data_IF_500350322376
#
_entry.id   IF_500350322376
#
_cell.length_a   1.000
_cell.length_b   1.000
_cell.length_c   1.000
_cell.angle_alpha   90.00
_cell.angle_beta   90.00
_cell.angle_gamma   90.00
#
_symmetry.space_group_name_H-M   'P 1'
#
loop_
_entity.id
_entity.type
_entity.pdbx_description
1 polymer ?
#
# COMPACT_ATOMS: atom_id res chain seq x y z
N UNK A 1 34.28 -41.73 -4.02
CA UNK A 1 34.08 -41.50 -5.11
C UNK A 1 34.56 -39.91 -5.66
N UNK A 2 35.08 -39.95 -7.04
CA UNK A 2 35.31 -38.77 -7.76
C UNK A 2 34.22 -38.28 -8.68
N UNK A 3 33.58 -37.50 -7.86
CA UNK A 3 32.13 -37.14 -9.12
C UNK A 3 32.88 -36.34 -10.07
N UNK A 4 32.62 -36.90 -11.35
CA UNK A 4 33.18 -35.85 -12.46
C UNK A 4 32.50 -34.52 -12.65
N UNK A 5 33.23 -33.44 -12.13
CA UNK A 5 32.96 -31.81 -12.09
C UNK A 5 32.05 -31.56 -13.17
N UNK A 6 31.92 -32.22 -14.30
CA UNK A 6 31.34 -31.79 -15.17
C UNK A 6 29.94 -32.39 -15.34
N UNK A 7 29.31 -33.53 -14.44
CA UNK A 7 28.08 -33.77 -14.29
C UNK A 7 27.56 -32.67 -12.86
N UNK A 8 28.45 -32.83 -12.02
CA UNK A 8 27.75 -31.57 -11.41
C UNK A 8 27.25 -30.59 -11.45
N UNK A 9 28.26 -30.10 -12.35
CA UNK A 9 27.85 -29.01 -13.36
C UNK A 9 26.63 -28.34 -13.83
N UNK A 10 25.95 -29.60 -14.90
CA UNK A 10 25.15 -29.25 -15.97
C UNK A 10 24.04 -29.73 -14.94
N UNK A 11 23.54 -30.22 -13.51
CA UNK A 11 22.81 -30.93 -12.68
C UNK A 11 22.25 -29.53 -11.71
N UNK A 12 23.45 -28.63 -11.54
CA UNK A 12 23.79 -27.60 -10.65
C UNK A 12 23.20 -26.49 -11.43
N UNK A 13 23.49 -26.56 -12.83
CA UNK A 13 23.03 -25.63 -13.60
C UNK A 13 21.56 -25.74 -13.64
N UNK A 14 20.65 -27.07 -14.19
CA UNK A 14 19.06 -27.63 -14.27
C UNK A 14 18.67 -27.19 -13.05
N UNK A 15 19.55 -27.51 -11.94
CA UNK A 15 18.94 -27.03 -10.38
C UNK A 15 18.31 -25.73 -10.28
N UNK A 16 19.15 -24.56 -10.83
CA UNK A 16 19.68 -23.04 -10.74
C UNK A 16 18.04 -22.57 -11.60
N UNK A 17 18.15 -23.73 -12.61
CA UNK A 17 17.53 -22.86 -13.59
C UNK A 17 16.26 -23.21 -13.03
N UNK A 18 15.61 -24.28 -12.28
CA UNK A 18 14.42 -24.56 -12.02
C UNK A 18 13.84 -23.41 -10.64
N UNK A 19 14.52 -23.51 -9.85
CA UNK A 19 14.58 -22.38 -8.65
C UNK A 19 14.42 -20.88 -9.45
N UNK A 20 15.26 -20.72 -10.21
CA UNK A 20 14.57 -19.50 -10.87
C UNK A 20 13.36 -19.11 -11.74
N UNK A 21 12.62 -19.72 -12.45
CA UNK A 21 11.80 -20.46 -12.70
C UNK A 21 10.46 -20.72 -11.60
N UNK A 22 10.67 -21.24 -10.82
CA UNK A 22 9.86 -21.56 -9.45
C UNK A 22 9.68 -20.01 -8.66
N UNK A 23 10.98 -19.20 -8.60
CA UNK A 23 10.61 -17.80 -7.86
C UNK A 23 9.61 -16.73 -8.73
N UNK A 24 10.11 -16.75 -10.51
CA UNK A 24 9.37 -16.31 -11.19
C UNK A 24 8.03 -16.54 -11.23
N UNK A 25 7.08 -17.72 -11.23
CA UNK A 25 6.35 -17.96 -11.30
C UNK A 25 5.31 -17.73 -9.96
N UNK A 26 5.74 -17.55 -9.04
CA UNK A 26 5.52 -17.29 -7.93
C UNK A 26 4.91 -16.35 -7.29
N UNK A 27 6.22 -14.94 -7.65
CA UNK A 27 6.10 -13.74 -7.84
C UNK A 27 5.30 -12.96 -8.66
N UNK A 28 4.62 -13.58 -9.36
CA UNK A 28 3.99 -13.41 -10.82
C UNK A 28 2.16 -13.73 -10.03
N UNK A 29 2.26 -14.50 -9.70
CA UNK A 29 1.04 -14.84 -8.90
C UNK A 29 0.50 -14.09 -7.49
N UNK A 30 1.85 -14.17 -6.99
CA UNK A 30 1.46 -13.59 -5.89
C UNK A 30 1.30 -11.89 -5.57
N UNK A 31 1.88 -11.21 -7.15
CA UNK A 31 1.33 -9.62 -7.67
C UNK A 31 0.07 -9.58 -8.10
N UNK A 32 -0.20 -10.09 -8.40
CA UNK A 32 -1.81 -10.55 -9.09
C UNK A 32 -2.88 -10.68 -8.23
N UNK A 33 -1.91 -11.33 -7.00
CA UNK A 33 -3.55 -11.07 -5.60
C UNK A 33 -3.31 -10.41 -4.82
N UNK A 34 -2.08 -9.44 -4.59
CA UNK A 34 -1.67 -8.23 -4.40
C UNK A 34 -2.81 -7.35 -5.04
N UNK A 35 -2.64 -7.16 -5.96
CA UNK A 35 -3.18 -6.11 -6.82
C UNK A 35 -4.77 -5.95 -6.70
N UNK A 36 -5.56 -7.43 -7.05
CA UNK A 36 -6.71 -7.48 -6.27
C UNK A 36 -7.02 -7.04 -5.05
N UNK A 37 -6.22 -7.77 -4.23
CA UNK A 37 -6.90 -6.98 -2.81
C UNK A 37 -6.65 -5.25 -2.32
N UNK A 38 -5.55 -4.96 -3.00
CA UNK A 38 -5.28 -3.69 -3.17
C UNK A 38 -6.32 -2.64 -3.63
N UNK A 39 -7.30 -3.07 -4.71
CA UNK A 39 -8.34 -2.74 -5.27
C UNK A 39 -9.36 -2.27 -4.60
N UNK A 40 -9.61 -3.58 -3.63
CA UNK A 40 -11.05 -3.61 -2.53
C UNK A 40 -10.85 -2.96 -1.11
N UNK A 41 -9.39 -2.27 -1.42
CA UNK A 41 -9.33 -1.00 -0.01
C UNK A 41 -9.24 0.48 -0.83
N UNK A 42 -9.81 0.53 -1.72
CA UNK A 42 -9.78 1.77 -2.18
C UNK A 42 -11.89 1.59 -2.73
N UNK A 43 -12.01 3.27 -2.06
CA UNK A 43 -14.08 3.09 -2.55
C UNK A 43 -14.28 2.64 -4.10
N UNK A 44 -13.19 3.08 -4.98
CA UNK A 44 -13.60 3.01 -6.21
C UNK A 44 -13.28 1.35 -6.69
N UNK A 45 -12.43 0.29 -6.37
CA UNK A 45 -12.56 -0.66 -6.13
C UNK A 45 -13.70 -1.20 -5.83
N UNK A 46 -13.99 -1.20 -4.38
CA UNK A 46 -14.97 -1.89 -4.04
C UNK A 46 -15.90 -1.74 -4.82
N UNK A 47 -16.63 -0.30 -5.20
CA UNK A 47 -17.83 -0.09 -6.19
C UNK A 47 -17.84 -1.10 -7.31
N UNK A 48 -16.61 -1.39 -7.92
CA UNK A 48 -16.18 -1.91 -9.59
C UNK A 48 -16.31 -3.27 -8.87
N UNK A 49 -15.93 -3.93 -7.97
CA UNK A 49 -15.88 -5.79 -7.47
C UNK A 49 -17.52 -5.48 -7.68
N UNK A 50 -18.35 -4.72 -6.65
CA UNK A 50 -19.56 -5.20 -5.94
C UNK A 50 -20.49 -4.36 -7.36
N UNK A 51 -20.51 -3.67 -8.58
CA UNK A 51 -20.72 -3.69 -9.36
C UNK A 51 -20.99 -4.98 -10.59
N UNK A 52 -19.53 -5.45 -10.57
CA UNK A 52 -19.05 -6.59 -11.31
C UNK A 52 -19.89 -8.22 -10.56
N UNK A 53 -20.03 -7.89 -9.81
CA UNK A 53 -20.76 -9.19 -9.18
C UNK A 53 -22.42 -9.03 -9.43
N UNK A 54 -23.05 -7.96 -8.99
CA UNK A 54 -24.33 -7.63 -8.41
C UNK A 54 -24.74 -7.35 -10.24
N UNK A 55 -24.41 -6.96 -11.27
CA UNK A 55 -24.39 -6.67 -12.56
C UNK A 55 -25.77 -5.92 -12.27
N UNK A 56 -26.08 -4.49 -11.81
CA UNK A 56 -27.59 -3.98 -11.97
C UNK A 56 -27.63 -3.67 -13.48
N UNK A 57 -29.38 -4.14 -13.82
CA UNK A 57 -29.69 -2.95 -14.75
C UNK A 57 -29.80 -1.58 -14.77
N UNK A 58 -29.71 -1.20 -15.68
CA UNK A 58 -29.85 0.46 -16.10
C UNK A 58 -31.09 1.48 -14.77
N UNK A 59 -31.98 0.73 -14.72
CA UNK A 59 -33.19 0.68 -14.02
C UNK A 59 -32.54 0.65 -12.76
N UNK A 60 -31.95 -0.22 -12.31
CA UNK A 60 -31.34 -0.52 -11.24
C UNK A 60 -30.09 0.18 -10.39
N UNK A 61 -29.54 0.87 -11.47
CA UNK A 61 -28.49 1.51 -11.14
C UNK A 61 -28.01 2.90 -10.63
N UNK A 62 -29.26 3.37 -10.56
CA UNK A 62 -29.25 4.74 -9.93
C UNK A 62 -29.77 4.49 -8.21
N UNK A 63 -30.52 3.58 -8.30
CA UNK A 63 -30.85 3.18 -6.44
C UNK A 63 -29.26 2.16 -5.88
N UNK A 64 -28.99 1.52 -7.15
CA UNK A 64 -27.38 0.76 -5.96
C UNK A 64 -26.54 1.63 -5.98
N UNK A 65 -26.02 2.15 -6.97
CA UNK A 65 -24.47 3.02 -7.03
C UNK A 65 -24.21 3.97 -5.72
N UNK A 66 -25.17 4.29 -5.28
CA UNK A 66 -25.39 5.49 -3.76
C UNK A 66 -25.46 4.55 -2.93
N UNK A 67 -25.22 3.01 -2.87
CA UNK A 67 -25.55 2.71 -1.73
C UNK A 67 -23.76 1.61 -1.66
N UNK A 68 -23.59 1.07 -2.57
CA UNK A 68 -22.39 0.75 -3.15
C UNK A 68 -20.87 1.89 -2.80
N UNK A 69 -21.40 2.95 -2.92
CA UNK A 69 -20.25 4.47 -2.78
C UNK A 69 -20.28 4.28 -1.33
N UNK A 70 -21.58 4.81 -0.39
CA UNK A 70 -21.61 5.11 0.75
C UNK A 70 -20.65 3.61 1.53
N UNK A 71 -20.96 2.51 1.37
CA UNK A 71 -20.29 1.63 1.87
C UNK A 71 -19.11 1.27 1.68
N UNK A 72 -18.52 1.51 0.25
CA UNK A 72 -17.12 1.43 -0.23
C UNK A 72 -16.40 2.68 0.40
N UNK A 73 -17.14 3.76 0.52
CA UNK A 73 -15.81 4.84 1.57
C UNK A 73 -16.17 4.84 3.47
N UNK A 74 -17.10 3.48 3.53
CA UNK A 74 -17.10 3.14 5.17
C UNK A 74 -15.64 2.31 5.03
N UNK A 75 -16.24 1.19 4.35
CA UNK A 75 -15.14 0.24 3.98
C UNK A 75 -13.73 0.81 4.06
N UNK A 76 -13.44 2.21 3.47
CA UNK A 76 -11.40 2.43 3.14
C UNK A 76 -11.16 2.99 4.45
N UNK A 77 -12.72 3.79 5.19
CA UNK A 77 -12.69 4.56 6.56
C UNK A 77 -11.84 3.21 7.79
N UNK A 78 -12.80 2.24 7.33
CA UNK A 78 -12.37 1.29 8.54
C UNK A 78 -11.61 0.25 8.31
N UNK A 79 -10.75 0.32 7.03
CA UNK A 79 -9.63 -0.23 6.56
C UNK A 79 -8.28 0.68 7.02
N UNK A 80 -8.61 1.70 6.92
CA UNK A 80 -7.40 3.03 7.49
C UNK A 80 -7.21 2.74 8.59
N UNK A 81 -8.08 2.66 9.46
CA UNK A 81 -8.23 3.38 10.53
C UNK A 81 -7.67 1.91 11.35
N UNK A 82 -7.95 0.57 10.83
CA UNK A 82 -7.05 -0.43 11.17
C UNK A 82 -5.68 -0.57 11.03
N UNK A 83 -5.53 -0.71 10.01
CA UNK A 83 -3.92 0.07 8.87
C UNK A 83 -3.42 0.98 10.26
N UNK A 84 -3.76 2.23 10.59
CA UNK A 84 -3.25 2.67 11.53
C UNK A 84 -3.05 2.26 13.02
N UNK A 85 -4.15 1.57 13.31
CA UNK A 85 -4.24 0.62 14.71
C UNK A 85 -2.77 0.28 14.91
N UNK A 86 -3.02 -1.07 13.63
CA UNK A 86 -1.95 -2.19 13.86
C UNK A 86 -0.40 -1.48 13.73
N UNK A 87 -0.45 -0.19 12.88
CA UNK A 87 1.26 0.18 12.97
C UNK A 87 1.66 0.46 13.93
N UNK A 88 0.77 1.24 14.78
CA UNK A 88 0.89 1.64 16.05
C UNK A 88 1.62 0.49 17.16
N UNK A 89 0.62 -0.46 17.05
CA UNK A 89 0.97 -1.60 17.81
C UNK A 89 2.19 -2.19 17.40
N UNK A 90 2.58 -2.34 16.11
CA UNK A 90 3.77 -2.70 16.06
C UNK A 90 4.93 -1.78 16.49
N UNK A 91 4.66 -0.27 16.07
CA UNK A 91 5.84 0.53 16.53
C UNK A 91 6.00 0.36 18.61
N UNK A 92 4.98 0.00 19.26
CA UNK A 92 4.77 0.26 20.68
C UNK A 92 5.84 -1.56 20.55
N UNK A 93 5.65 -2.76 20.12
CA UNK A 93 6.05 -3.90 20.44
C UNK A 93 7.79 -3.94 19.91
N UNK A 94 7.85 -2.70 18.74
CA UNK A 94 9.55 -2.19 18.04
C UNK A 94 10.10 -1.49 19.55
N UNK A 95 9.71 -0.84 19.86
CA UNK A 95 10.17 0.22 20.97
C UNK A 95 10.61 -0.99 22.58
N UNK A 96 9.68 -1.57 22.56
CA UNK A 96 9.96 -2.56 23.87
C UNK A 96 10.52 -3.98 23.52
N UNK A 97 11.08 -4.22 22.28
CA UNK A 97 12.16 -5.23 21.59
C UNK A 97 13.32 -4.59 21.57
N UNK A 98 13.21 -3.42 21.50
CA UNK A 98 14.84 -2.65 20.98
C UNK A 98 15.99 -3.10 22.40
N UNK A 99 15.27 -2.39 23.38
CA UNK A 99 16.49 -2.78 24.79
C UNK A 99 17.38 -4.67 25.10
N UNK A 100 16.19 -5.62 24.51
CA UNK A 100 16.46 -6.77 24.21
C UNK A 100 16.97 -7.49 23.07
N UNK A 101 17.09 -7.08 22.26
CA UNK A 101 17.93 -7.28 20.70
C UNK A 101 19.19 -6.88 20.72
N UNK A 102 20.19 -7.89 20.12
CA UNK A 102 21.24 -7.34 19.94
C UNK A 102 21.84 -6.72 18.52
N UNK A 103 22.74 -6.15 18.34
CA UNK A 103 23.21 -5.43 17.36
C UNK A 103 22.63 -6.01 15.69
N UNK A 104 22.64 -7.60 15.77
CA UNK A 104 22.24 -7.66 14.53
C UNK A 104 20.87 -8.00 13.76
N UNK A 105 20.20 -8.27 15.31
CA UNK A 105 18.72 -8.39 15.17
C UNK A 105 18.01 -7.13 15.29
N UNK A 106 18.76 -6.36 15.85
CA UNK A 106 18.06 -4.77 15.56
C UNK A 106 18.75 -4.49 14.62
N UNK A 107 19.68 -4.90 13.57
CA UNK A 107 19.98 -4.17 12.17
C UNK A 107 18.38 -4.64 11.11
N UNK A 108 18.40 -6.32 11.41
CA UNK A 108 17.16 -7.10 10.37
C UNK A 108 16.28 -6.62 10.85
N UNK A 109 15.89 -5.82 11.95
CA UNK A 109 14.50 -5.35 12.34
C UNK A 109 14.27 -4.10 11.99
N UNK A 110 15.39 -3.21 11.39
CA UNK A 110 15.77 -2.02 11.25
C UNK A 110 15.40 -2.27 9.23
N UNK A 111 16.31 -2.60 8.86
CA UNK A 111 15.45 -3.31 7.20
C UNK A 111 14.45 -4.04 7.33
N UNK A 112 13.12 -4.34 7.95
CA UNK A 112 12.33 -4.62 7.65
C UNK A 112 11.27 -3.62 7.73
N UNK A 113 11.67 -2.25 8.72
CA UNK A 113 10.86 -1.68 8.39
C UNK A 113 11.04 0.12 7.35
N UNK A 114 12.02 -0.65 6.55
CA UNK A 114 12.64 -0.20 5.23
C UNK A 114 12.19 -0.62 4.07
N UNK A 115 11.26 -1.23 4.19
CA UNK A 115 10.16 -2.38 3.41
C UNK A 115 9.34 -1.01 2.93
N UNK A 116 8.89 -1.31 1.71
CA UNK A 116 7.29 -0.59 0.85
C UNK A 116 6.33 -1.45 2.14
N UNK A 117 5.90 -0.31 2.56
CA UNK A 117 4.41 -0.33 3.58
C UNK A 117 3.61 -1.34 2.78
N UNK A 118 3.24 -2.23 3.50
CA UNK A 118 2.82 -3.58 2.44
C UNK A 118 1.05 -2.80 2.72
N UNK A 119 1.07 -1.98 3.22
CA UNK A 119 -0.37 -1.34 3.83
C UNK A 119 -0.62 0.04 2.94
N UNK A 120 0.34 0.46 2.46
CA UNK A 120 0.33 1.66 1.61
C UNK A 120 -0.70 1.38 -0.02
N UNK A 121 -1.06 1.85 -0.28
CA UNK A 121 -1.67 1.79 -1.91
C UNK A 121 -0.18 2.09 -2.72
N UNK A 122 -0.82 1.32 -3.76
CA UNK A 122 0.28 1.05 -4.69
C UNK A 122 -0.01 2.85 -5.09
N UNK A 123 1.32 3.46 -5.68
CA UNK A 123 1.12 4.60 -6.42
C UNK A 123 0.52 4.44 -7.77
N UNK A 124 -0.34 5.34 -8.14
CA UNK A 124 -0.61 4.53 -9.58
C UNK A 124 -2.59 3.74 -9.72
N UNK A 125 -2.64 3.87 -8.54
CA UNK A 125 -4.50 3.11 -8.77
C UNK A 125 -5.85 4.32 -8.72
N UNK A 126 -5.07 5.44 -8.42
CA UNK A 126 -6.41 6.32 -8.45
C UNK A 126 -7.29 6.19 -9.76
N UNK A 127 -8.24 7.02 -9.91
CA UNK A 127 -9.01 6.51 -11.06
C UNK A 127 -8.34 7.58 -12.02
N UNK A 128 -8.18 7.33 -13.61
CA UNK A 128 -7.97 8.05 -14.87
C UNK A 128 -9.29 9.16 -14.51
N UNK A 129 -8.98 10.14 -14.39
CA UNK A 129 -9.99 11.57 -14.48
C UNK A 129 -10.47 12.26 -13.52
N UNK A 130 -9.58 12.50 -12.48
CA UNK A 130 -10.04 13.50 -11.58
C UNK A 130 -8.66 14.26 -10.78
N UNK A 131 -8.31 15.13 -11.85
CA UNK A 131 -7.12 16.24 -11.97
C UNK A 131 -7.92 17.12 -11.02
N UNK A 132 -7.87 18.16 -9.70
CA UNK A 132 -8.32 19.36 -9.76
C UNK A 132 -8.19 19.87 -10.68
N UNK A 133 -9.74 20.93 -10.75
CA UNK A 133 -9.68 21.79 -11.92
C UNK A 133 -8.75 22.81 -11.16
N UNK A 134 -7.89 23.42 -12.75
CA UNK A 134 -6.99 24.14 -12.39
C UNK A 134 -7.45 25.71 -11.53
N UNK A 135 -7.13 25.66 -10.03
CA UNK A 135 -7.70 26.86 -9.39
C UNK A 135 -6.27 27.96 -10.11
N UNK A 136 -6.53 28.88 -11.29
CA UNK A 136 -6.10 29.89 -10.93
C UNK A 136 -6.71 30.77 -10.07
N UNK A 137 -6.25 31.00 -9.22
CA UNK A 137 -6.20 32.18 -8.52
C UNK A 137 -5.33 32.08 -7.13
N UNK A 138 -4.26 32.92 -7.65
CA UNK A 138 -3.73 33.88 -6.21
C UNK A 138 -2.16 34.50 -6.77
N UNK A 139 -2.28 35.37 -7.20
CA UNK A 139 -1.41 36.46 -7.02
C UNK A 139 -1.49 37.19 -6.16
N UNK A 140 -1.01 37.23 -4.78
CA UNK A 140 -1.15 37.86 -3.34
C UNK A 140 0.11 37.95 -2.99
N UNK A 141 1.30 38.76 -2.91
CA UNK A 141 2.18 38.82 -1.93
C UNK A 141 2.00 38.98 -0.77
N UNK A 142 2.69 39.19 0.48
CA UNK A 142 3.00 39.00 1.80
C UNK A 142 2.30 40.74 1.85
N UNK A 143 0.91 41.69 3.04
CA UNK A 143 1.02 42.56 3.47
C UNK A 143 2.34 42.36 4.80
N UNK A 144 2.97 43.42 4.53
CA UNK A 144 4.27 43.40 5.25
C UNK A 144 3.98 44.39 7.13
N UNK A 145 4.75 43.94 7.70
CA UNK A 145 4.50 44.21 9.47
C UNK A 145 3.96 45.66 9.89
N UNK A 146 3.10 45.05 10.86
CA UNK A 146 2.84 46.01 12.03
C UNK A 146 3.84 45.51 13.29
N UNK A 147 4.22 46.62 13.84
CA UNK A 147 5.05 46.30 15.22
C UNK A 147 4.18 45.59 16.44
N UNK A 148 5.32 45.32 17.09
CA UNK A 148 4.82 44.90 18.41
C UNK A 148 3.88 45.81 19.38
N UNK A 149 2.92 45.54 20.08
CA UNK A 149 2.53 46.88 20.92
C UNK A 149 3.38 46.47 22.39
N UNK A 150 3.67 47.62 23.29
CA UNK A 150 4.98 47.84 23.79
C UNK A 150 4.75 47.11 25.17
N UNK A 151 4.58 46.92 26.55
CA UNK A 151 4.66 46.17 27.67
C UNK A 151 4.66 47.42 28.28
N UNK A 152 3.45 47.75 29.05
CA UNK A 152 2.95 48.45 30.52
C UNK A 152 1.71 47.84 30.77
N UNK A 153 1.05 47.84 32.17
CA UNK A 153 1.85 47.58 33.27
C UNK A 153 0.52 46.29 34.22
#
# INVERSE_FOLDING_TARGET
>A
MKMDLRSTTIVGGTLALGIVLGLVLQGTLQRRRNDRMGQLRHEQGFVRHMESIIQPRADQRAVIMPLLEKTGARNSQIIGAAQAELRSTLEAMRAQLEPVLDADQRRRMNEMGRLPDPFRPPPGGGPPGGGPPGGETSRGGPPGGGPPPSPER
#
